data_IF_087978900090
#
_entry.id   IF_087978900090
#
_cell.length_a   1.000
_cell.length_b   1.000
_cell.length_c   1.000
_cell.angle_alpha   90.00
_cell.angle_beta   90.00
_cell.angle_gamma   90.00
#
_symmetry.space_group_name_H-M   'P 1'
#
loop_
_entity.id
_entity.type
_entity.pdbx_description
1 polymer ?
#
# COMPACT_ATOMS: atom_id res chain seq x y z
N UNK A 1 15.86 -9.85 16.93
CA UNK A 1 15.45 -8.55 16.52
C UNK A 1 16.40 -7.32 15.88
N UNK A 2 16.16 -6.79 14.68
CA UNK A 2 16.93 -5.62 14.26
C UNK A 2 16.52 -4.62 15.17
N UNK A 3 17.92 -3.60 15.27
CA UNK A 3 17.62 -2.32 15.84
C UNK A 3 16.73 -1.68 14.75
N UNK A 4 15.80 -0.66 14.75
CA UNK A 4 14.78 0.35 14.33
C UNK A 4 15.93 1.44 14.00
N UNK A 5 15.60 1.87 12.63
CA UNK A 5 16.07 3.05 12.12
C UNK A 5 15.39 3.74 11.19
N UNK A 6 15.80 4.83 10.64
CA UNK A 6 15.35 5.87 9.62
C UNK A 6 15.24 5.08 8.19
N UNK A 7 13.56 4.74 7.64
CA UNK A 7 13.45 4.32 6.69
C UNK A 7 12.83 5.08 5.42
N UNK A 8 12.78 6.33 5.77
CA UNK A 8 13.23 7.57 4.31
C UNK A 8 13.83 6.79 3.23
N UNK A 9 14.96 6.16 3.32
CA UNK A 9 15.14 5.54 2.23
C UNK A 9 14.60 4.81 1.17
N UNK A 10 13.33 4.13 1.82
CA UNK A 10 12.85 3.67 0.87
C UNK A 10 11.49 5.16 0.61
N UNK A 11 11.23 5.07 -0.40
CA UNK A 11 10.10 6.48 -0.88
C UNK A 11 8.60 5.95 -0.90
N UNK A 12 9.00 4.39 -0.95
CA UNK A 12 7.50 4.08 -1.56
C UNK A 12 7.04 2.86 -0.23
N UNK A 13 7.60 2.96 0.96
CA UNK A 13 7.61 1.98 2.13
C UNK A 13 6.29 1.67 2.43
N UNK A 14 5.78 2.68 3.01
CA UNK A 14 4.46 2.82 3.63
C UNK A 14 3.38 2.05 1.87
N UNK A 15 3.45 2.62 0.30
CA UNK A 15 2.87 2.07 -0.05
C UNK A 15 2.63 0.39 -0.31
N UNK A 16 3.95 0.08 -0.50
CA UNK A 16 4.36 -1.45 -1.13
C UNK A 16 3.93 -1.92 0.18
N UNK A 17 4.02 -1.62 1.48
CA UNK A 17 3.56 -2.71 2.94
C UNK A 17 1.85 -2.83 2.40
N UNK A 18 1.30 -1.48 2.66
CA UNK A 18 -0.06 -1.46 2.66
C UNK A 18 -0.87 -2.46 1.09
N UNK A 19 -0.35 -2.40 -0.05
CA UNK A 19 -0.65 -2.85 -1.12
C UNK A 19 -0.18 -4.70 -0.82
N UNK A 20 0.98 -4.67 -0.30
CA UNK A 20 1.19 -6.06 -0.08
C UNK A 20 0.13 -6.95 1.19
N UNK A 21 -0.03 -5.88 2.14
CA UNK A 21 -1.16 -6.76 2.88
C UNK A 21 -2.24 -7.03 2.19
N UNK A 22 -3.03 -5.75 1.36
CA UNK A 22 -4.02 -6.10 0.83
C UNK A 22 -3.93 -7.21 0.17
N UNK A 23 -3.15 -7.33 -0.80
CA UNK A 23 -3.02 -8.28 -1.71
C UNK A 23 -2.99 -9.87 -0.64
N UNK A 24 -2.30 -10.20 -0.13
CA UNK A 24 -2.03 -11.15 0.98
C UNK A 24 -4.03 -11.24 1.47
N UNK A 25 -4.30 -10.06 2.11
CA UNK A 25 -5.44 -10.41 2.40
C UNK A 25 -6.81 -11.39 1.42
N UNK A 26 -6.70 -10.85 0.20
CA UNK A 26 -7.46 -10.69 -0.55
C UNK A 26 -7.03 -12.25 -1.09
N UNK A 27 -6.08 -12.08 -1.38
CA UNK A 27 -5.71 -14.12 -1.59
C UNK A 27 -5.99 -15.11 -0.44
N UNK A 28 -5.87 -14.46 0.92
CA UNK A 28 -6.49 -15.75 2.01
C UNK A 28 -8.18 -15.55 1.75
N UNK A 29 -8.40 -14.62 1.30
CA UNK A 29 -10.33 -14.85 1.30
C UNK A 29 -11.07 -15.13 0.22
N UNK A 30 -9.77 -15.49 -1.42
CA UNK A 30 -9.77 -16.25 -2.17
C UNK A 30 -9.63 -17.68 -1.86
N UNK A 31 -9.08 -17.96 -0.86
CA UNK A 31 -8.64 -19.73 -1.01
C UNK A 31 -10.22 -19.77 0.12
N UNK A 32 -10.45 -18.96 0.86
CA UNK A 32 -11.27 -19.70 2.05
C UNK A 32 -12.85 -19.79 0.56
N UNK A 33 -12.67 -18.85 0.02
CA UNK A 33 -14.31 -19.42 -0.80
C UNK A 33 -13.94 -20.40 -1.69
N UNK A 34 -12.75 -20.87 -1.91
CA UNK A 34 -12.88 -21.70 -2.67
C UNK A 34 -12.88 -23.54 -2.01
N UNK A 35 -12.31 -23.14 -0.74
CA UNK A 35 -11.95 -24.27 -0.18
C UNK A 35 -13.48 -24.99 0.69
N UNK A 36 -14.17 -23.60 0.74
CA UNK A 36 -15.80 -24.12 1.22
C UNK A 36 -15.58 -24.41 2.97
N UNK A 37 -14.82 -24.07 3.37
CA UNK A 37 -14.06 -24.74 5.08
C UNK A 37 -14.85 -23.53 5.59
N UNK A 38 -14.74 -24.01 7.50
CA UNK A 38 -15.23 -23.73 8.67
C UNK A 38 -14.02 -21.51 8.50
N UNK A 39 -13.20 -22.14 8.39
CA UNK A 39 -12.52 -20.84 8.42
C UNK A 39 -13.14 -19.58 7.64
N UNK A 40 -13.26 -18.56 8.30
CA UNK A 40 -13.91 -17.61 7.74
C UNK A 40 -13.19 -16.09 6.84
N UNK A 41 -13.30 -15.69 6.35
CA UNK A 41 -13.08 -14.70 5.32
C UNK A 41 -12.73 -13.06 6.20
N UNK A 42 -11.61 -12.30 5.95
CA UNK A 42 -11.11 -11.13 7.00
C UNK A 42 -11.93 -10.43 6.27
N UNK A 43 -12.69 -9.60 7.32
CA UNK A 43 -13.85 -8.22 6.85
C UNK A 43 -13.64 -6.92 6.89
N UNK A 44 -12.40 -7.16 8.25
CA UNK A 44 -11.62 -5.72 8.54
C UNK A 44 -10.08 -5.80 8.98
N UNK A 45 -9.17 -5.02 9.03
CA UNK A 45 -8.22 -4.85 9.22
C UNK A 45 -8.13 -3.39 10.42
N UNK A 46 -7.81 -3.54 11.61
CA UNK A 46 -7.11 -2.91 12.44
C UNK A 46 -5.89 -2.59 12.40
N UNK A 47 -4.90 -1.60 12.34
CA UNK A 47 -3.52 -1.35 11.81
C UNK A 47 -3.05 0.05 12.62
N UNK A 48 -2.22 -0.54 13.35
CA UNK A 48 -1.31 0.35 13.40
C UNK A 48 -0.46 1.22 12.55
N UNK A 49 0.11 3.00 12.20
CA UNK A 49 0.92 3.45 11.61
C UNK A 49 2.25 2.49 11.60
N UNK A 50 2.39 2.57 10.42
CA UNK A 50 3.43 1.72 10.17
C UNK A 50 4.70 2.93 9.48
N UNK A 51 6.30 2.49 9.92
CA UNK A 51 7.61 3.30 9.46
C UNK A 51 7.25 4.96 9.82
N UNK A 52 6.25 5.00 10.81
CA UNK A 52 6.15 6.59 11.69
C UNK A 52 7.13 6.46 12.61
N UNK A 53 7.44 7.68 13.41
CA UNK A 53 8.12 6.92 14.93
C UNK A 53 9.48 7.27 14.37
N UNK A 54 9.92 5.79 15.15
CA UNK A 54 11.43 5.14 15.11
C UNK A 54 12.16 5.34 13.32
N UNK A 55 10.79 4.76 12.10
CA UNK A 55 11.21 5.00 11.06
C UNK A 55 11.39 6.57 10.35
N UNK A 56 10.72 6.91 10.82
CA UNK A 56 11.01 8.76 10.54
C UNK A 56 10.31 8.86 9.24
N UNK A 57 9.42 8.07 8.91
CA UNK A 57 7.71 8.61 8.26
C UNK A 57 7.30 9.59 8.57
N UNK A 58 6.98 10.85 7.78
CA UNK A 58 5.66 11.62 8.12
C UNK A 58 4.75 11.20 8.53
N UNK A 59 3.46 11.40 9.61
CA UNK A 59 2.60 11.27 9.38
C UNK A 59 1.49 11.49 7.80
N UNK A 60 1.57 12.55 7.28
CA UNK A 60 1.13 13.04 5.81
C UNK A 60 1.34 12.01 4.94
N UNK A 61 2.89 11.78 4.75
CA UNK A 61 3.24 10.76 3.49
C UNK A 61 2.88 9.75 4.26
N UNK A 62 2.77 8.93 5.56
CA UNK A 62 2.25 7.68 5.87
C UNK A 62 0.53 7.82 5.61
N UNK A 63 0.08 8.60 5.58
CA UNK A 63 -1.78 8.74 5.33
C UNK A 63 -2.05 8.97 3.89
N UNK A 64 -1.38 9.45 2.78
CA UNK A 64 -1.65 9.95 1.67
C UNK A 64 -1.22 8.31 0.53
N UNK A 65 0.27 7.86 1.39
CA UNK A 65 0.62 6.42 0.62
C UNK A 65 -0.14 5.47 1.10
N UNK A 66 -0.79 5.34 2.32
CA UNK A 66 -1.49 4.58 2.77
C UNK A 66 -2.96 4.21 1.81
N UNK A 67 -3.91 6.00 1.67
CA UNK A 67 -4.95 6.00 0.87
C UNK A 67 -4.73 5.59 -0.89
N UNK A 68 -3.47 6.09 -1.43
CA UNK A 68 -2.98 5.77 -2.79
C UNK A 68 -2.84 3.99 -2.95
N UNK A 69 -2.76 3.47 -1.99
CA UNK A 69 -2.49 1.81 -1.92
C UNK A 69 -3.99 1.28 -1.87
N UNK A 70 -4.71 1.41 -1.16
CA UNK A 70 -6.09 1.41 -1.34
C UNK A 70 -6.78 1.87 -1.95
N UNK A 71 -6.82 3.33 -2.83
CA UNK A 71 -7.30 3.51 -3.78
C UNK A 71 -7.22 2.41 -5.00
N UNK A 72 -5.72 2.45 -5.34
CA UNK A 72 -5.58 1.56 -6.66
C UNK A 72 -5.76 0.41 -6.39
N UNK A 73 -5.56 -0.34 -5.13
CA UNK A 73 -6.15 -1.83 -4.65
C UNK A 73 -7.41 -1.73 -5.39
N UNK A 74 -8.85 -1.14 -5.28
CA UNK A 74 -9.76 -1.32 -5.03
C UNK A 74 -10.34 -0.95 -6.36
N UNK A 75 -9.42 -0.25 -7.60
CA UNK A 75 -9.28 -0.11 -9.12
C UNK A 75 -8.91 -1.07 -9.83
N UNK A 76 -8.01 -1.57 -8.63
CA UNK A 76 -6.88 -3.29 -9.55
C UNK A 76 -8.39 -4.24 -9.10
N UNK A 77 -9.22 -4.42 -8.39
CA UNK A 77 -10.16 -5.57 -8.10
C UNK A 77 -11.18 -4.85 -8.87
N UNK A 78 -11.76 -4.27 -9.06
CA UNK A 78 -13.05 -3.86 -9.46
C UNK A 78 -13.07 -3.87 -10.83
N UNK A 79 -12.11 -3.52 -11.44
CA UNK A 79 -11.75 -2.92 -13.09
C UNK A 79 -10.43 -3.64 -13.52
N UNK A 80 -10.50 -4.85 -13.22
CA UNK A 80 -9.22 -6.13 -13.90
C UNK A 80 -9.18 -6.25 -15.92
N UNK A 81 -10.13 -5.72 -15.98
CA UNK A 81 -9.63 -5.15 -17.11
C UNK A 81 -8.91 -4.08 -18.08
N UNK A 82 -8.72 -3.13 -16.87
CA UNK A 82 -8.22 -1.51 -17.04
C UNK A 82 -6.46 -1.94 -16.90
N UNK A 83 -6.46 -2.51 -15.40
CA UNK A 83 -5.29 -2.80 -14.80
C UNK A 83 -4.50 -4.51 -15.28
N UNK A 84 -5.53 -5.11 -16.52
CA UNK A 84 -4.43 -5.98 -16.97
C UNK A 84 -4.08 -5.02 -18.81
N UNK A 85 -4.80 -4.10 -18.94
CA UNK A 85 -4.03 -3.26 -20.38
C UNK A 85 -3.60 -2.03 -19.81
N UNK A 86 -3.06 -2.19 -18.50
CA UNK A 86 -2.32 -0.60 -18.35
C UNK A 86 -1.74 -0.54 -19.31
N UNK A 87 -1.28 0.75 -19.68
CA UNK A 87 -0.32 1.83 -20.53
C UNK A 87 0.94 1.77 -19.45
N UNK A 88 2.33 1.83 -20.71
CA UNK A 88 2.98 2.54 -19.57
C UNK A 88 2.54 4.42 -19.23
N UNK A 89 1.76 4.72 -19.84
CA UNK A 89 1.41 6.38 -19.54
C UNK A 89 0.20 6.03 -18.47
N UNK A 90 -0.53 5.38 -18.09
CA UNK A 90 -0.89 4.74 -16.65
C UNK A 90 -0.62 5.19 -15.51
N UNK A 91 0.95 4.46 -15.58
CA UNK A 91 1.81 3.62 -14.87
C UNK A 91 2.31 5.00 -14.38
N UNK A 92 3.30 5.61 -15.50
CA UNK A 92 3.51 6.89 -14.99
C UNK A 92 2.71 8.28 -14.05
N UNK A 93 1.65 8.10 -14.79
CA UNK A 93 0.58 9.25 -13.73
C UNK A 93 0.69 8.15 -12.75
N UNK A 94 0.05 7.44 -12.34
CA UNK A 94 0.42 6.43 -10.94
C UNK A 94 1.23 6.80 -10.10
N UNK A 95 2.50 6.66 -10.74
CA UNK A 95 3.89 6.71 -10.11
C UNK A 95 4.33 8.11 -9.52
N UNK A 96 3.89 9.11 -10.71
CA UNK A 96 3.73 10.63 -10.31
C UNK A 96 2.82 11.08 -9.05
N UNK A 97 1.47 10.46 -9.02
CA UNK A 97 0.90 10.56 -7.77
C UNK A 97 1.51 10.55 -6.15
N UNK A 98 2.31 8.65 -6.76
CA UNK A 98 3.25 8.51 -5.67
C UNK A 98 4.38 9.38 -4.84
N UNK A 99 4.83 9.71 -6.15
CA UNK A 99 6.51 10.55 -5.62
C UNK A 99 5.91 12.02 -5.02
N UNK A 100 4.80 12.75 -5.42
CA UNK A 100 4.55 13.74 -4.99
C UNK A 100 4.44 13.55 -3.26
N UNK A 101 4.20 12.57 -2.86
CA UNK A 101 3.70 11.83 -1.35
C UNK A 101 4.98 12.09 -0.66
N UNK A 102 6.18 11.95 -1.04
CA UNK A 102 7.81 12.37 -0.69
C UNK A 102 8.37 13.69 -0.72
N UNK A 103 8.56 14.16 -2.09
CA UNK A 103 9.04 15.08 -2.64
C UNK A 103 8.99 15.93 -1.69
N UNK A 104 7.71 16.26 -0.79
CA UNK A 104 7.62 17.48 0.30
C UNK A 104 8.61 17.29 1.37
N UNK A 105 8.91 15.81 1.82
CA UNK A 105 9.63 15.22 3.00
C UNK A 105 11.33 15.94 2.77
N UNK A 106 11.37 16.43 1.28
CA UNK A 106 12.74 16.54 1.30
C UNK A 106 13.41 17.67 1.82
N UNK A 107 12.52 18.96 2.02
CA UNK A 107 12.65 20.76 2.44
C UNK A 107 13.15 20.60 4.14
N UNK A 108 13.25 19.39 4.89
CA UNK A 108 13.90 19.66 6.02
C UNK A 108 14.79 19.22 6.26
N UNK A 109 16.36 20.27 6.06
CA UNK A 109 17.54 19.92 6.59
C UNK A 109 17.65 21.03 7.31
#
# INVERSE_FOLDING_TARGET
>A
MRIPWDVRWDREVVYECIWSLLCAVDGHNRQIRHRGGVEKPIKSVLMTPLATGCGMVSYERWAEQTVLAMKYFVEAVEKPEVWSRMTWENVFQKQVELNATWEEDCDCE
#
